data_IF_959957063990
#
_entry.id   IF_959957063990
#
_cell.length_a   1.000
_cell.length_b   1.000
_cell.length_c   1.000
_cell.angle_alpha   90.00
_cell.angle_beta   90.00
_cell.angle_gamma   90.00
#
_symmetry.space_group_name_H-M   'P 1'
#
loop_
_entity.id
_entity.type
_entity.pdbx_description
1 polymer ?
#
# COMPACT_ATOMS: atom_id res chain seq x y z
N UNK A 1 -95.17 22.84 53.14
CA UNK A 1 -96.28 21.81 53.67
C UNK A 1 -96.08 21.50 54.87
N UNK A 2 -96.62 21.19 55.86
CA UNK A 2 -96.92 20.46 57.09
C UNK A 2 -95.84 19.26 57.39
N UNK A 3 -94.99 19.97 58.87
CA UNK A 3 -95.37 19.39 60.13
C UNK A 3 -95.20 17.36 60.13
N UNK A 4 -94.34 17.64 60.82
CA UNK A 4 -94.21 16.32 62.54
C UNK A 4 -92.96 17.00 63.18
N UNK A 5 -92.86 17.64 64.27
CA UNK A 5 -93.55 17.02 65.57
C UNK A 5 -92.09 16.22 66.04
N UNK A 6 -91.81 16.00 67.58
CA UNK A 6 -92.17 16.78 68.59
C UNK A 6 -91.35 16.13 69.42
N UNK A 7 -90.26 16.86 70.94
CA UNK A 7 -90.41 16.99 71.91
C UNK A 7 -89.42 17.79 73.02
N UNK A 8 -89.61 18.73 73.55
CA UNK A 8 -89.34 19.12 74.54
C UNK A 8 -88.02 18.07 75.05
N UNK A 9 -87.41 19.22 75.62
CA UNK A 9 -86.83 19.16 77.19
C UNK A 9 -86.12 20.68 77.24
N UNK A 10 -87.20 21.71 77.42
CA UNK A 10 -85.84 22.74 78.41
C UNK A 10 -85.18 22.48 79.64
N UNK A 11 -84.07 22.61 79.67
CA UNK A 11 -83.42 22.21 80.67
C UNK A 11 -82.38 23.69 80.79
N UNK A 12 -82.55 24.23 82.11
CA UNK A 12 -81.05 24.55 82.94
C UNK A 12 -80.58 25.53 81.81
N UNK A 13 -80.17 26.32 81.59
CA UNK A 13 -78.87 27.29 81.53
C UNK A 13 -77.84 26.74 82.73
N UNK A 14 -77.28 25.69 82.90
CA UNK A 14 -76.06 26.15 84.02
C UNK A 14 -75.13 27.06 83.21
N UNK A 15 -74.61 28.27 83.86
CA UNK A 15 -73.35 28.76 83.20
C UNK A 15 -72.72 28.08 84.24
N UNK A 16 -72.16 27.27 84.30
CA UNK A 16 -70.85 26.88 85.02
C UNK A 16 -69.78 27.96 84.33
N UNK A 17 -69.66 28.60 85.32
CA UNK A 17 -68.34 29.38 85.04
C UNK A 17 -67.27 28.30 85.30
N UNK A 18 -66.54 27.48 84.15
CA UNK A 18 -65.95 26.76 83.80
C UNK A 18 -64.39 27.34 84.56
N UNK A 19 -63.65 27.15 85.92
CA UNK A 19 -62.41 27.85 85.92
C UNK A 19 -61.73 27.78 84.53
N UNK A 20 -60.55 28.79 84.45
CA UNK A 20 -60.13 28.64 83.14
C UNK A 20 -59.07 27.79 83.51
N UNK A 21 -58.61 27.12 82.68
CA UNK A 21 -57.32 26.10 83.58
C UNK A 21 -55.83 26.32 82.22
N UNK A 22 -55.14 26.09 83.19
CA UNK A 22 -53.79 26.24 82.45
C UNK A 22 -53.78 25.21 81.03
N UNK A 23 -52.51 25.57 79.85
CA UNK A 23 -52.79 24.33 79.03
C UNK A 23 -52.06 23.21 79.88
N UNK A 24 -52.50 21.57 79.76
CA UNK A 24 -52.23 20.73 80.04
C UNK A 24 -51.19 19.77 78.82
N UNK A 25 -51.71 20.24 77.79
CA UNK A 25 -50.63 19.20 76.76
C UNK A 25 -51.26 20.00 75.46
N UNK A 26 -50.44 19.62 74.35
CA UNK A 26 -50.25 20.48 73.06
C UNK A 26 -50.24 19.20 71.97
N UNK A 27 -50.94 18.35 71.21
CA UNK A 27 -50.28 18.14 70.12
C UNK A 27 -50.47 18.97 68.83
N UNK A 28 -49.32 18.17 67.54
CA UNK A 28 -49.35 18.90 67.00
C UNK A 28 -49.49 17.71 65.70
N UNK A 29 -50.64 18.09 64.53
CA UNK A 29 -51.04 17.49 63.53
C UNK A 29 -51.12 18.42 62.50
N UNK A 30 -50.25 16.98 61.08
CA UNK A 30 -50.19 16.10 61.34
C UNK A 30 -48.82 16.08 62.22
N UNK A 31 -48.62 14.22 62.81
CA UNK A 31 -47.43 14.22 63.78
C UNK A 31 -45.98 14.08 62.85
N UNK A 32 -46.43 13.60 61.53
CA UNK A 32 -45.19 13.48 60.29
C UNK A 32 -45.18 14.06 59.12
N UNK A 33 -44.57 14.84 58.69
CA UNK A 33 -44.90 14.56 56.79
C UNK A 33 -43.66 15.12 56.23
N UNK A 34 -43.54 14.22 54.55
CA UNK A 34 -42.22 14.06 53.87
C UNK A 34 -42.66 15.46 52.75
N UNK A 35 -41.78 16.15 52.84
CA UNK A 35 -41.94 17.25 51.70
C UNK A 35 -40.61 17.14 50.70
N UNK A 36 -40.56 17.96 49.42
CA UNK A 36 -39.90 17.85 49.04
C UNK A 36 -39.04 19.31 49.01
N UNK A 37 -37.74 20.05 49.12
CA UNK A 37 -37.19 20.92 48.95
C UNK A 37 -38.24 22.10 48.19
N UNK A 38 -38.34 23.21 48.95
CA UNK A 38 -38.95 24.35 48.21
C UNK A 38 -40.66 24.41 48.36
N UNK A 39 -41.09 22.39 48.63
CA UNK A 39 -42.72 22.61 49.21
C UNK A 39 -43.00 23.13 50.44
N UNK A 40 -44.35 23.35 50.71
CA UNK A 40 -44.93 24.09 51.93
C UNK A 40 -45.84 23.13 52.60
N UNK A 41 -46.36 22.82 54.14
CA UNK A 41 -47.36 22.41 54.27
C UNK A 41 -47.24 23.18 55.94
N UNK A 42 -49.26 23.17 56.39
CA UNK A 42 -49.55 23.47 57.60
C UNK A 42 -49.41 22.06 58.41
N UNK A 43 -49.10 22.90 59.89
CA UNK A 43 -49.37 21.89 61.25
C UNK A 43 -50.05 22.99 61.85
N UNK A 44 -51.20 21.93 62.56
CA UNK A 44 -51.87 22.99 63.17
C UNK A 44 -51.33 22.03 64.40
N UNK A 45 -51.84 23.24 65.56
CA UNK A 45 -51.71 22.45 67.11
C UNK A 45 -52.67 22.79 68.02
N UNK A 46 -53.12 21.85 68.52
CA UNK A 46 -54.27 21.65 69.46
C UNK A 46 -53.98 21.67 71.20
N UNK A 47 -54.48 22.88 71.74
CA UNK A 47 -54.25 22.91 72.97
C UNK A 47 -55.53 22.12 73.74
N UNK A 48 -54.85 21.11 75.13
CA UNK A 48 -55.81 20.68 75.86
C UNK A 48 -55.88 20.85 77.03
N UNK A 49 -56.94 21.11 78.15
CA UNK A 49 -58.61 21.17 77.70
C UNK A 49 -58.57 22.37 76.59
N UNK A 50 -59.89 21.93 75.72
CA UNK A 50 -60.28 22.92 75.20
C UNK A 50 -60.56 24.37 75.41
N UNK A 51 -60.91 24.33 76.69
CA UNK A 51 -61.34 25.47 77.41
C UNK A 51 -59.80 25.96 78.03
N UNK A 52 -58.85 25.91 77.94
CA UNK A 52 -57.33 26.16 78.49
C UNK A 52 -57.45 27.67 77.86
N UNK A 53 -56.49 28.49 78.91
CA UNK A 53 -56.28 29.97 78.13
C UNK A 53 -54.51 30.56 78.00
N UNK A 54 -54.22 30.86 76.98
CA UNK A 54 -52.66 31.11 76.85
C UNK A 54 -53.20 31.96 75.72
N UNK A 55 -51.57 32.39 75.85
CA UNK A 55 -51.56 34.19 75.22
C UNK A 55 -51.35 33.74 73.74
N UNK A 56 -50.05 33.09 73.62
CA UNK A 56 -49.96 32.32 71.91
C UNK A 56 -49.51 31.08 71.92
N UNK A 57 -49.16 30.67 70.29
CA UNK A 57 -48.71 29.32 70.31
C UNK A 57 -47.21 29.86 69.70
N UNK A 58 -46.06 29.38 70.45
CA UNK A 58 -44.21 30.02 69.52
C UNK A 58 -44.61 28.26 68.92
N UNK A 59 -43.81 28.99 67.34
CA UNK A 59 -43.27 27.52 66.78
C UNK A 59 -41.88 27.77 66.65
N UNK A 60 -41.09 26.87 66.57
CA UNK A 60 -39.76 26.59 66.33
C UNK A 60 -39.36 25.08 65.29
N UNK A 61 -38.32 25.34 64.86
CA UNK A 61 -37.82 24.20 64.45
C UNK A 61 -36.50 24.44 64.94
N UNK A 62 -35.85 22.86 65.23
CA UNK A 62 -34.42 22.23 65.34
C UNK A 62 -33.61 22.83 64.51
N UNK A 63 -34.26 22.40 62.73
CA UNK A 63 -33.42 22.57 62.10
C UNK A 63 -34.14 23.62 61.12
N UNK A 64 -33.57 25.22 61.06
CA UNK A 64 -34.11 25.79 59.81
C UNK A 64 -33.93 25.84 58.77
N UNK A 65 -32.34 25.45 58.12
CA UNK A 65 -31.71 25.29 57.31
C UNK A 65 -32.36 24.10 56.57
N UNK A 66 -33.32 23.38 57.57
CA UNK A 66 -33.78 21.99 56.56
C UNK A 66 -35.02 22.00 56.46
N UNK A 67 -36.07 22.86 57.43
CA UNK A 67 -37.54 23.43 57.64
C UNK A 67 -37.43 24.62 58.36
N UNK A 68 -38.00 25.80 57.74
CA UNK A 68 -38.83 27.01 58.63
C UNK A 68 -40.37 27.06 58.85
N UNK A 69 -40.59 27.17 60.14
CA UNK A 69 -42.06 27.12 60.52
C UNK A 69 -42.21 28.56 61.18
N UNK A 70 -43.39 28.92 60.71
CA UNK A 70 -44.09 30.62 60.94
C UNK A 70 -45.37 30.41 61.25
N UNK A 71 -46.00 30.59 61.97
CA UNK A 71 -47.38 29.96 62.55
C UNK A 71 -48.08 28.75 62.40
N UNK A 72 -47.44 28.07 62.43
CA UNK A 72 -47.71 26.89 61.83
C UNK A 72 -47.44 26.14 60.64
N UNK A 73 -47.09 26.94 59.65
CA UNK A 73 -46.87 27.10 57.91
C UNK A 73 -45.26 26.67 58.23
N UNK A 74 -44.99 25.41 57.54
CA UNK A 74 -44.04 24.92 57.05
C UNK A 74 -42.98 24.99 55.81
N UNK A 75 -42.25 25.65 55.48
CA UNK A 75 -41.40 26.07 54.65
C UNK A 75 -40.11 24.84 54.66
N UNK A 76 -40.32 23.99 53.56
CA UNK A 76 -38.67 22.81 53.19
C UNK A 76 -38.02 23.93 52.36
N UNK A 77 -36.80 23.98 53.26
CA UNK A 77 -35.62 24.11 52.80
C UNK A 77 -34.44 23.83 52.20
N UNK A 78 -34.05 22.22 52.64
CA UNK A 78 -32.90 21.84 52.76
C UNK A 78 -33.31 20.38 52.99
N UNK A 79 -32.46 19.33 51.84
CA UNK A 79 -32.75 18.41 52.58
C UNK A 79 -32.32 17.77 53.65
N UNK A 80 -33.09 16.59 54.48
CA UNK A 80 -32.75 16.45 56.28
C UNK A 80 -34.09 16.35 57.08
N UNK A 81 -34.13 16.34 58.14
CA UNK A 81 -35.13 15.57 59.07
C UNK A 81 -35.00 17.06 60.48
N UNK A 82 -36.00 17.50 60.11
CA UNK A 82 -36.43 18.60 61.11
C UNK A 82 -37.38 18.34 62.30
N UNK A 83 -37.11 18.27 63.10
CA UNK A 83 -38.93 18.37 64.22
C UNK A 83 -39.27 19.85 64.55
N UNK A 84 -40.25 20.10 64.24
CA UNK A 84 -41.72 21.40 64.44
C UNK A 84 -41.72 20.72 65.88
N UNK A 85 -41.87 22.20 66.58
CA UNK A 85 -42.27 22.14 68.21
C UNK A 85 -42.82 23.02 67.84
N UNK A 86 -44.37 23.14 68.57
CA UNK A 86 -45.18 24.56 69.13
C UNK A 86 -45.21 23.95 70.69
N UNK A 87 -45.34 25.24 71.37
CA UNK A 87 -45.16 25.67 72.56
C UNK A 87 -45.91 26.49 73.31
N UNK A 88 -47.27 26.62 74.28
CA UNK A 88 -47.39 27.46 75.19
C UNK A 88 -47.63 26.96 76.21
N UNK A 89 -47.11 28.33 77.14
CA UNK A 89 -47.36 28.22 78.63
C UNK A 89 -46.57 26.83 79.48
N UNK A 90 -45.66 26.72 78.80
CA UNK A 90 -44.52 25.85 79.38
C UNK A 90 -45.05 24.21 79.08
N UNK A 91 -46.34 23.99 78.51
CA UNK A 91 -46.19 22.78 76.87
C UNK A 91 -45.95 22.52 75.98
N UNK A 92 -45.34 21.56 75.16
CA UNK A 92 -44.86 21.13 74.01
C UNK A 92 -45.58 20.26 73.27
N UNK A 93 -45.43 19.89 71.97
CA UNK A 93 -46.32 19.38 71.14
C UNK A 93 -45.28 19.42 70.07
N UNK A 94 -45.23 17.96 69.58
CA UNK A 94 -43.61 17.87 68.22
C UNK A 94 -44.35 17.14 66.91
N UNK A 95 -43.86 17.75 65.63
CA UNK A 95 -43.87 16.98 64.65
C UNK A 95 -42.56 16.76 63.89
N UNK A 96 -42.65 15.36 63.27
CA UNK A 96 -41.27 15.67 62.17
C UNK A 96 -41.55 16.06 61.04
N UNK A 97 -40.57 16.85 60.33
CA UNK A 97 -40.58 16.91 59.16
C UNK A 97 -39.30 16.39 58.34
N UNK A 98 -39.59 15.48 57.15
CA UNK A 98 -38.26 15.09 56.47
C UNK A 98 -38.16 15.58 54.64
N UNK A 99 -37.08 16.48 54.96
CA UNK A 99 -37.32 17.19 53.60
C UNK A 99 -36.34 16.43 52.38
N UNK A 100 -36.59 15.79 51.14
CA UNK A 100 -36.32 15.33 50.40
C UNK A 100 -35.44 16.23 49.31
N UNK A 101 -34.29 15.95 48.74
CA UNK A 101 -34.09 16.98 48.01
C UNK A 101 -34.79 17.07 46.70
N UNK A 102 -34.74 17.97 46.18
CA UNK A 102 -35.43 18.42 44.59
C UNK A 102 -34.28 17.90 43.59
N UNK A 103 -34.87 17.02 42.98
CA UNK A 103 -34.36 16.32 41.66
C UNK A 103 -34.36 17.02 40.43
N UNK A 104 -33.23 17.32 39.72
CA UNK A 104 -33.78 18.73 38.68
C UNK A 104 -33.24 17.72 37.49
N UNK A 105 -34.10 17.07 36.95
CA UNK A 105 -33.59 16.06 35.73
C UNK A 105 -32.92 16.75 34.61
N UNK A 106 -32.29 16.11 34.04
CA UNK A 106 -31.56 16.71 32.45
C UNK A 106 -32.47 16.59 31.75
N UNK A 107 -32.59 18.02 30.39
CA UNK A 107 -33.32 17.91 29.59
C UNK A 107 -32.97 17.85 28.49
N UNK A 108 -31.67 17.68 28.04
CA UNK A 108 -30.84 18.09 26.48
C UNK A 108 -29.31 17.62 27.01
N UNK A 109 -28.71 16.90 26.17
CA UNK A 109 -27.34 16.64 26.21
C UNK A 109 -26.54 17.23 24.07
N UNK A 110 -25.77 17.48 23.91
CA UNK A 110 -25.08 17.97 22.92
C UNK A 110 -23.63 17.67 23.19
N UNK A 111 -23.39 17.75 21.39
CA UNK A 111 -22.07 17.39 21.45
C UNK A 111 -21.42 18.55 20.67
N UNK A 112 -20.31 18.38 20.74
CA UNK A 112 -19.46 19.53 20.33
C UNK A 112 -19.19 19.71 18.65
N UNK A 113 -19.24 18.34 18.21
CA UNK A 113 -18.96 17.73 16.94
C UNK A 113 -20.27 16.92 16.66
N UNK A 114 -20.67 16.85 15.16
CA UNK A 114 -22.11 15.98 14.54
C UNK A 114 -20.96 15.41 14.26
N UNK A 115 -20.00 15.10 13.72
CA UNK A 115 -18.82 13.63 12.72
C UNK A 115 -17.39 14.09 12.83
N UNK A 116 -17.23 13.16 12.43
CA UNK A 116 -15.58 13.34 12.38
C UNK A 116 -14.97 11.87 11.53
N UNK A 117 -14.57 12.90 10.89
CA UNK A 117 -13.29 11.78 9.91
C UNK A 117 -11.89 11.77 9.85
N UNK A 118 -11.55 10.95 10.89
CA UNK A 118 -10.34 10.52 11.43
C UNK A 118 -9.37 9.48 10.71
N UNK A 119 -8.08 9.01 10.81
CA UNK A 119 -7.25 8.23 9.94
C UNK A 119 -6.96 7.50 11.08
N UNK A 120 -6.99 6.06 10.76
CA UNK A 120 -6.58 4.67 12.23
C UNK A 120 -5.02 5.47 12.82
N UNK A 121 -5.34 5.50 14.19
CA UNK A 121 -4.47 5.59 14.92
C UNK A 121 -4.22 7.30 15.59
N UNK A 122 -5.41 8.22 14.84
CA UNK A 122 -5.83 9.65 15.79
C UNK A 122 -7.28 9.06 16.73
N UNK A 123 -6.55 10.23 17.53
CA UNK A 123 -7.38 10.23 18.99
C UNK A 123 -7.83 11.51 18.66
N UNK A 124 -9.06 11.77 18.96
CA UNK A 124 -9.75 13.02 19.26
C UNK A 124 -11.18 12.67 20.96
N UNK A 125 -11.16 14.03 21.64
CA UNK A 125 -11.87 14.00 22.32
C UNK A 125 -13.35 14.68 22.17
N UNK A 126 -14.30 13.98 22.13
CA UNK A 126 -15.59 14.59 22.14
C UNK A 126 -15.94 15.56 23.72
N UNK A 127 -16.76 16.67 23.28
CA UNK A 127 -17.12 17.34 24.55
C UNK A 127 -18.52 17.37 24.50
N UNK A 128 -19.18 16.65 25.74
CA UNK A 128 -20.56 16.73 25.67
C UNK A 128 -20.88 18.12 26.72
N UNK A 129 -21.85 18.66 26.12
CA UNK A 129 -22.93 19.77 27.41
C UNK A 129 -23.90 19.26 27.56
N UNK A 130 -24.16 19.12 29.15
CA UNK A 130 -25.84 18.60 29.71
C UNK A 130 -26.67 20.14 30.08
N UNK A 131 -27.53 20.02 29.71
CA UNK A 131 -28.72 21.38 30.07
C UNK A 131 -30.37 20.46 30.68
N UNK A 132 -30.16 21.18 31.76
CA UNK A 132 -29.94 22.60 32.39
C UNK A 132 -28.76 22.26 33.47
N UNK A 133 -27.79 23.19 33.57
CA UNK A 133 -26.65 23.47 33.88
C UNK A 133 -27.12 23.43 35.71
N UNK A 134 -27.89 22.87 36.37
CA UNK A 134 -28.60 22.48 37.49
C UNK A 134 -29.05 21.38 37.95
N UNK A 135 -29.04 20.45 36.67
CA UNK A 135 -29.53 19.12 36.27
C UNK A 135 -28.86 18.66 37.88
N UNK A 136 -29.65 17.51 38.59
CA UNK A 136 -28.99 16.84 39.66
C UNK A 136 -27.90 15.94 39.27
N UNK A 137 -27.80 15.26 38.15
CA UNK A 137 -27.38 14.16 37.61
C UNK A 137 -26.44 14.68 36.08
N UNK A 138 -25.45 15.16 36.28
CA UNK A 138 -24.76 15.43 34.92
C UNK A 138 -23.77 14.32 34.27
N UNK A 139 -23.86 13.09 35.43
CA UNK A 139 -23.05 12.05 34.14
C UNK A 139 -23.56 11.75 32.83
N UNK A 140 -22.15 11.35 32.39
CA UNK A 140 -22.44 10.76 30.94
C UNK A 140 -21.74 9.64 30.76
N UNK A 141 -22.40 8.93 30.10
CA UNK A 141 -22.16 7.30 29.73
C UNK A 141 -21.72 7.36 28.27
N UNK A 142 -20.83 7.12 27.96
CA UNK A 142 -20.17 6.81 26.50
C UNK A 142 -20.08 5.54 25.97
N UNK A 143 -20.72 5.48 24.74
CA UNK A 143 -21.11 3.87 24.09
C UNK A 143 -20.46 4.19 22.58
N UNK A 144 -20.01 3.22 21.80
CA UNK A 144 -19.52 3.24 20.47
C UNK A 144 -20.58 2.00 19.95
N UNK A 145 -21.15 2.05 18.89
CA UNK A 145 -21.62 1.28 17.80
C UNK A 145 -20.74 0.35 17.31
N UNK A 146 -19.85 0.36 17.02
CA UNK A 146 -18.70 -1.00 16.76
C UNK A 146 -17.46 0.30 17.04
N UNK A 147 -17.30 -0.64 18.77
CA UNK A 147 -15.75 -0.22 19.20
C UNK A 147 -14.44 -0.81 18.54
N UNK A 148 -14.80 -2.05 17.44
CA UNK A 148 -13.75 -1.82 16.55
C UNK A 148 -13.20 -1.50 15.63
N UNK A 149 -13.71 -0.45 15.15
CA UNK A 149 -14.03 0.31 13.76
C UNK A 149 -13.08 1.97 14.62
N UNK A 150 -14.53 2.83 16.04
CA UNK A 150 -13.88 3.58 16.75
C UNK A 150 -14.40 3.09 17.94
N UNK A 151 -12.99 3.21 18.78
CA UNK A 151 -13.41 3.42 20.55
C UNK A 151 -13.95 4.38 20.91
N UNK A 152 -14.98 4.90 22.03
CA UNK A 152 -14.65 5.96 23.09
C UNK A 152 -14.34 5.52 24.54
N UNK A 153 -13.83 6.11 25.65
CA UNK A 153 -13.93 5.77 26.60
C UNK A 153 -14.39 6.78 27.31
N UNK A 154 -14.58 6.59 28.95
CA UNK A 154 -15.60 7.36 29.88
C UNK A 154 -14.74 8.80 29.70
N UNK A 155 -14.49 9.33 28.88
CA UNK A 155 -13.70 10.50 28.99
C UNK A 155 -14.37 11.52 27.81
N UNK A 156 -14.83 11.05 27.17
CA UNK A 156 -15.64 11.22 25.69
C UNK A 156 -14.29 10.86 24.60
N UNK A 157 -12.75 10.43 24.97
CA UNK A 157 -11.72 10.01 23.91
C UNK A 157 -12.21 9.21 23.12
N UNK A 158 -12.32 9.56 21.87
CA UNK A 158 -12.56 8.54 21.10
C UNK A 158 -11.30 8.11 19.80
N UNK A 159 -10.61 7.09 19.78
CA UNK A 159 -9.66 6.64 19.01
C UNK A 159 -10.22 5.70 18.13
N UNK A 160 -9.64 5.98 16.60
CA UNK A 160 -10.04 5.51 15.18
C UNK A 160 -9.19 4.28 15.20
N UNK A 161 -9.62 3.21 15.22
CA UNK A 161 -8.80 2.11 15.10
C UNK A 161 -8.59 0.96 13.67
N UNK A 162 -9.87 0.96 12.92
CA UNK A 162 -9.94 0.97 11.65
C UNK A 162 -10.88 1.49 10.57
N UNK A 163 -10.42 0.71 9.03
CA UNK A 163 -11.55 1.86 8.29
C UNK A 163 -12.70 1.48 8.18
N UNK A 164 -14.10 2.05 8.33
CA UNK A 164 -15.20 2.03 8.34
C UNK A 164 -15.84 3.17 9.28
N UNK A 165 -17.46 3.30 9.55
CA UNK A 165 -17.79 4.29 10.03
C UNK A 165 -18.72 3.00 11.64
N UNK A 166 -18.41 4.19 12.40
CA UNK A 166 -19.15 4.05 13.58
C UNK A 166 -20.20 5.23 14.13
N UNK A 167 -21.03 4.85 15.06
CA UNK A 167 -21.89 5.91 15.62
C UNK A 167 -21.64 6.07 17.46
N UNK A 168 -20.42 6.93 17.72
CA UNK A 168 -20.64 7.28 18.97
C UNK A 168 -21.50 8.25 19.68
N UNK A 169 -22.15 8.06 20.79
CA UNK A 169 -23.59 8.19 21.88
C UNK A 169 -23.00 8.86 23.18
N UNK A 170 -23.06 9.79 23.17
CA UNK A 170 -23.27 10.31 24.71
C UNK A 170 -24.26 10.22 25.59
N UNK A 171 -24.73 9.99 26.54
CA UNK A 171 -26.09 9.74 27.11
C UNK A 171 -25.68 10.68 28.59
N UNK A 172 -27.10 11.40 29.12
CA UNK A 172 -27.07 11.55 30.34
C UNK A 172 -28.49 11.80 30.80
N UNK A 173 -29.12 10.88 31.88
CA UNK A 173 -30.54 10.38 32.32
C UNK A 173 -30.88 9.78 30.69
N UNK A 174 -32.15 10.17 30.42
CA UNK A 174 -32.69 9.58 29.41
C UNK A 174 -32.42 11.10 27.79
N UNK A 175 -31.69 11.68 27.81
CA UNK A 175 -30.78 12.21 26.97
C UNK A 175 -30.07 12.32 26.26
N UNK A 176 -30.08 11.98 24.70
CA UNK A 176 -28.70 11.35 24.15
C UNK A 176 -28.69 12.20 22.58
N UNK A 177 -27.40 12.39 22.46
CA UNK A 177 -26.39 12.86 21.83
C UNK A 177 -25.67 12.22 20.57
N UNK A 178 -25.34 12.04 19.41
CA UNK A 178 -24.58 11.31 18.50
C UNK A 178 -23.69 11.91 17.77
N UNK A 179 -22.75 11.11 17.30
CA UNK A 179 -21.56 11.79 16.74
C UNK A 179 -21.08 10.75 15.39
N UNK A 180 -21.36 10.60 14.31
CA UNK A 180 -20.98 10.12 13.27
C UNK A 180 -19.48 10.24 13.14
N UNK A 181 -18.75 9.00 13.15
CA UNK A 181 -17.41 8.76 13.04
C UNK A 181 -16.87 8.21 12.29
N UNK A 182 -16.44 8.65 10.82
CA UNK A 182 -15.56 8.13 9.59
C UNK A 182 -14.30 8.00 9.60
N UNK A 183 -13.51 6.67 10.00
CA UNK A 183 -12.40 6.35 9.80
C UNK A 183 -12.01 5.56 8.68
N UNK A 184 -10.68 6.59 8.02
CA UNK A 184 -9.92 6.19 6.81
C UNK A 184 -8.66 5.34 7.15
N UNK A 185 -8.48 4.67 6.25
CA UNK A 185 -6.95 3.70 6.07
C UNK A 185 -6.35 4.64 5.90
N UNK A 186 -5.01 4.11 7.35
CA UNK A 186 -3.59 4.96 7.17
C UNK A 186 -2.81 4.34 6.08
N UNK A 187 -2.40 5.48 5.36
CA UNK A 187 -1.56 5.22 4.26
C UNK A 187 -0.13 5.00 4.64
N UNK A 188 0.60 4.29 4.43
CA UNK A 188 2.03 3.77 5.17
C UNK A 188 2.62 3.56 3.24
N UNK A 189 3.56 4.31 2.94
CA UNK A 189 4.04 4.87 2.00
C UNK A 189 5.23 3.68 1.89
N UNK A 190 5.44 3.03 0.47
CA UNK A 190 6.81 2.45 0.82
C UNK A 190 8.19 3.65 0.47
N UNK A 191 8.61 3.04 1.39
CA UNK A 191 10.52 4.22 1.19
C UNK A 191 11.30 3.48 0.93
N UNK A 192 11.90 2.26 0.71
CA UNK A 192 12.88 1.80 -0.02
C UNK A 192 12.75 0.29 -0.62
N UNK A 193 12.99 0.12 -1.99
CA UNK A 193 12.78 -1.42 -2.15
C UNK A 193 14.74 -1.46 -1.78
N UNK A 194 13.93 -3.10 -1.49
CA UNK A 194 15.78 -4.19 -1.55
C UNK A 194 15.52 -5.26 -2.20
N UNK A 195 16.71 -5.48 -2.82
CA UNK A 195 16.83 -6.27 -3.66
C UNK A 195 17.98 -6.79 -4.06
N UNK A 196 18.13 -8.29 -4.03
CA UNK A 196 18.66 -9.61 -3.45
C UNK A 196 20.31 -9.55 -4.64
N UNK A 197 20.24 -8.53 -5.80
CA UNK A 197 21.29 -8.88 -6.73
C UNK A 197 20.88 -7.39 -7.42
N UNK A 198 22.58 -6.63 -7.75
CA UNK A 198 22.39 -5.49 -8.31
C UNK A 198 23.43 -5.12 -9.37
N UNK A 199 23.57 -6.35 -9.68
CA UNK A 199 24.41 -6.41 -11.17
C UNK A 199 24.39 -7.58 -11.29
N UNK A 200 24.56 -8.78 -12.54
CA UNK A 200 24.81 -9.98 -12.81
C UNK A 200 24.99 -9.80 -14.31
N UNK A 201 25.87 -10.61 -14.73
CA UNK A 201 26.42 -11.11 -16.44
C UNK A 201 26.20 -12.42 -16.25
N UNK A 202 25.18 -12.93 -17.74
CA UNK A 202 24.72 -14.04 -18.16
C UNK A 202 24.86 -14.19 -19.64
N UNK A 203 24.79 -15.40 -19.81
CA UNK A 203 24.77 -15.85 -21.47
C UNK A 203 23.56 -15.81 -22.04
N UNK A 204 23.57 -15.93 -23.14
CA UNK A 204 22.28 -15.81 -24.11
C UNK A 204 21.53 -16.77 -23.75
N UNK A 205 20.11 -16.40 -23.45
CA UNK A 205 19.01 -17.72 -23.66
C UNK A 205 19.50 -17.92 -22.23
N UNK A 206 20.25 -17.74 -21.06
CA UNK A 206 19.98 -17.42 -19.95
C UNK A 206 19.10 -16.81 -18.84
N UNK A 207 18.94 -17.39 -17.80
CA UNK A 207 17.73 -16.97 -17.12
C UNK A 207 18.39 -16.77 -15.31
N UNK A 208 18.14 -15.58 -14.84
CA UNK A 208 18.08 -15.21 -14.09
C UNK A 208 17.40 -14.62 -12.74
N UNK A 209 16.60 -15.03 -11.98
CA UNK A 209 15.49 -14.71 -10.87
C UNK A 209 15.77 -13.00 -10.34
N UNK A 210 15.22 -12.30 -9.75
CA UNK A 210 15.64 -11.47 -8.94
C UNK A 210 14.75 -10.87 -8.39
N UNK A 211 14.88 -11.22 -6.91
CA UNK A 211 14.08 -10.73 -5.72
C UNK A 211 14.04 -9.47 -5.46
N UNK A 212 12.69 -8.94 -5.05
CA UNK A 212 12.66 -7.15 -4.46
C UNK A 212 11.40 -7.23 -3.48
N UNK A 213 11.75 -6.34 -2.66
CA UNK A 213 11.27 -6.10 -1.53
C UNK A 213 10.99 -5.17 -1.22
N UNK A 214 9.48 -4.78 -1.16
CA UNK A 214 9.11 -3.01 -0.90
C UNK A 214 8.90 -3.23 0.86
N UNK A 215 9.85 -1.53 1.27
CA UNK A 215 9.78 -1.27 3.00
C UNK A 215 9.33 -0.37 2.74
N UNK A 216 8.84 -0.23 4.34
CA UNK A 216 8.34 -1.07 5.46
C UNK A 216 8.03 -2.18 5.28
N UNK A 217 7.66 -3.12 5.73
CA UNK A 217 6.89 -4.24 5.61
C UNK A 217 5.57 -3.79 6.29
N UNK A 218 5.18 -2.95 6.90
CA UNK A 218 3.52 -2.72 6.54
C UNK A 218 3.15 -1.89 5.88
N UNK A 219 3.87 -1.25 4.74
CA UNK A 219 3.66 -0.58 3.94
C UNK A 219 2.40 -0.76 2.81
N UNK A 220 1.51 0.15 3.15
CA UNK A 220 -0.07 -0.46 2.31
C UNK A 220 0.03 -1.08 1.06
N UNK A 221 0.43 -0.39 0.25
CA UNK A 221 0.60 -1.33 -1.01
C UNK A 221 2.20 -1.48 -1.43
N UNK A 222 2.77 -2.72 -1.71
CA UNK A 222 3.72 -3.61 -1.68
C UNK A 222 3.95 -3.66 -2.91
N UNK A 223 3.28 -3.76 -4.15
CA UNK A 223 3.25 -3.98 -5.49
C UNK A 223 4.23 -3.50 -6.05
N UNK A 224 5.09 -4.33 -6.43
CA UNK A 224 6.41 -4.77 -7.25
C UNK A 224 6.13 -4.68 -8.50
N UNK A 225 6.48 -3.07 -9.60
CA UNK A 225 6.50 -3.50 -10.59
C UNK A 225 7.88 -3.77 -11.38
N UNK A 226 8.45 -4.62 -13.13
CA UNK A 226 9.04 -4.58 -13.07
C UNK A 226 9.09 -3.93 -14.70
N UNK A 227 10.57 -3.49 -15.10
CA UNK A 227 10.71 -2.84 -16.33
C UNK A 227 12.34 -2.98 -16.52
N UNK A 228 13.09 -3.52 -18.33
CA UNK A 228 13.76 -3.85 -18.87
C UNK A 228 14.24 -2.28 -18.78
N UNK A 229 15.54 -1.74 -19.31
CA UNK A 229 15.35 -0.37 -19.85
C UNK A 229 16.38 -0.76 -21.59
N UNK A 230 16.27 -1.96 -21.48
CA UNK A 230 16.22 -2.53 -23.91
C UNK A 230 15.94 -3.89 -23.74
N UNK A 231 14.74 -4.39 -23.83
CA UNK A 231 13.97 -5.81 -24.29
C UNK A 231 14.78 -6.13 -24.80
N UNK A 232 15.62 -6.15 -25.94
CA UNK A 232 16.15 -6.74 -27.27
C UNK A 232 17.60 -7.10 -26.56
N UNK A 233 18.11 -6.36 -25.32
CA UNK A 233 19.23 -7.25 -24.60
C UNK A 233 18.92 -8.03 -23.96
N UNK A 234 18.18 -8.07 -22.48
CA UNK A 234 17.52 -8.42 -21.19
C UNK A 234 16.01 -8.53 -21.56
N UNK A 235 15.17 -9.36 -21.23
CA UNK A 235 13.95 -9.22 -21.05
C UNK A 235 13.54 -9.45 -19.54
N UNK A 236 12.68 -9.05 -18.69
CA UNK A 236 12.01 -9.07 -17.85
C UNK A 236 10.94 -9.58 -17.30
N UNK A 237 10.17 -10.40 -16.62
CA UNK A 237 8.43 -11.23 -16.60
C UNK A 237 8.02 -10.01 -15.51
N UNK A 238 7.28 -10.30 -15.64
CA UNK A 238 5.81 -9.83 -14.11
C UNK A 238 6.57 -10.52 -12.51
N UNK A 239 7.32 -11.55 -12.41
CA UNK A 239 7.79 -12.50 -11.46
C UNK A 239 9.06 -11.63 -11.13
N UNK A 240 10.12 -10.71 -11.85
CA UNK A 240 11.51 -10.61 -12.15
C UNK A 240 12.64 -11.85 -12.05
N UNK A 241 11.86 -12.51 -13.23
CA UNK A 241 12.49 -13.30 -13.98
C UNK A 241 12.91 -12.91 -15.24
N UNK A 242 14.55 -12.85 -15.49
CA UNK A 242 15.16 -11.81 -16.27
C UNK A 242 15.53 -13.12 -17.64
N UNK A 243 15.92 -12.70 -18.75
CA UNK A 243 16.36 -13.36 -19.47
C UNK A 243 17.47 -13.14 -20.83
N UNK A 244 18.60 -13.15 -21.43
CA UNK A 244 19.52 -13.07 -21.61
C UNK A 244 19.10 -13.10 -23.17
N UNK A 245 19.30 -11.73 -24.28
CA UNK A 245 18.31 -12.27 -25.17
C UNK A 245 19.58 -11.99 -26.56
N UNK A 246 20.50 -10.70 -26.65
CA UNK A 246 21.50 -10.32 -27.01
C UNK A 246 22.87 -9.78 -26.16
N UNK A 247 23.46 -9.71 -27.06
CA UNK A 247 25.00 -9.21 -26.43
C UNK A 247 24.70 -7.87 -26.28
N UNK A 248 25.63 -6.81 -24.82
CA UNK A 248 24.87 -5.92 -24.25
C UNK A 248 24.89 -5.90 -23.30
N UNK A 249 24.36 -4.57 -22.51
CA UNK A 249 23.57 -4.22 -20.93
C UNK A 249 22.45 -3.38 -21.15
N UNK A 250 21.72 -3.84 -19.99
CA UNK A 250 20.53 -3.46 -19.95
C UNK A 250 20.09 -3.47 -18.40
N UNK A 251 19.47 -2.49 -17.99
CA UNK A 251 19.61 -1.97 -16.41
C UNK A 251 17.88 -2.41 -16.29
N UNK A 252 17.55 -3.71 -15.42
CA UNK A 252 16.01 -3.90 -14.75
C UNK A 252 15.71 -2.91 -13.53
N UNK A 253 15.24 -2.85 -13.51
CA UNK A 253 13.97 -1.49 -12.87
C UNK A 253 13.31 -2.54 -11.79
N UNK A 254 12.98 -2.25 -10.68
CA UNK A 254 12.02 -2.78 -10.09
C UNK A 254 11.28 -1.38 -8.86
N UNK A 255 9.89 -1.26 -9.31
CA UNK A 255 9.56 0.36 -8.59
C UNK A 255 7.99 -0.44 -8.07
N UNK A 256 7.77 0.60 -6.99
CA UNK A 256 6.49 0.38 -6.14
C UNK A 256 6.30 1.91 -5.81
N UNK A 257 5.00 2.35 -5.98
CA UNK A 257 4.91 3.64 -5.86
C UNK A 257 6.19 4.84 -6.70
N UNK A 258 6.51 5.70 -5.74
CA UNK A 258 7.56 6.47 -6.73
C UNK A 258 9.23 5.95 -6.12
N UNK A 259 9.21 4.66 -5.73
CA UNK A 259 10.65 4.61 -5.14
C UNK A 259 10.83 3.19 -6.40
N UNK A 260 11.92 3.40 -6.54
CA UNK A 260 12.90 2.06 -7.29
C UNK A 260 13.85 1.42 -6.61
N UNK A 261 14.56 0.86 -7.40
CA UNK A 261 15.81 -0.30 -7.40
C UNK A 261 16.08 -0.49 -8.55
N UNK A 262 17.11 -1.49 -8.84
CA UNK A 262 17.80 -1.33 -10.00
C UNK A 262 18.87 -2.55 -9.99
N UNK A 263 19.17 -3.61 -11.18
CA UNK A 263 19.99 -4.46 -11.46
C UNK A 263 20.68 -3.85 -12.70
N UNK A 264 21.88 -4.10 -13.25
CA UNK A 264 22.70 -3.85 -14.26
C UNK A 264 22.76 -5.53 -14.81
N UNK A 265 22.21 -6.16 -15.67
CA UNK A 265 22.61 -6.86 -16.34
C UNK A 265 23.02 -6.99 -18.34
N UNK A 266 24.46 -7.84 -17.54
CA UNK A 266 25.43 -7.79 -18.95
C UNK A 266 25.12 -9.19 -19.95
N UNK A 267 25.03 -9.37 -20.76
CA UNK A 267 24.75 -10.22 -21.42
C UNK A 267 26.05 -10.73 -22.49
N UNK A 268 26.84 -11.45 -22.25
CA UNK A 268 28.20 -11.97 -22.62
C UNK A 268 27.79 -12.03 -24.46
N UNK A 269 28.82 -12.19 -25.27
CA UNK A 269 28.75 -12.89 -26.91
C UNK A 269 29.14 -14.25 -26.89
N UNK A 270 28.77 -14.46 -27.43
CA UNK A 270 28.78 -16.36 -27.64
C UNK A 270 30.28 -16.84 -28.46
N UNK A 271 31.14 -17.24 -27.95
CA UNK A 271 32.00 -17.56 -27.46
C UNK A 271 32.40 -18.31 -29.39
N UNK A 272 33.58 -17.88 -30.16
CA UNK A 272 33.71 -18.13 -31.73
C UNK A 272 34.54 -19.85 -31.15
N UNK A 273 34.23 -20.76 -31.53
CA UNK A 273 35.22 -21.86 -31.09
C UNK A 273 35.82 -22.72 -32.12
N UNK A 274 35.01 -22.42 -33.53
CA UNK A 274 35.83 -23.24 -34.50
C UNK A 274 35.29 -22.18 -36.07
N UNK A 275 36.15 -21.87 -36.79
CA UNK A 275 36.01 -21.42 -38.47
C UNK A 275 36.15 -22.58 -39.25
N UNK A 276 35.60 -22.75 -39.92
CA UNK A 276 35.75 -23.55 -41.05
C UNK A 276 35.46 -23.03 -42.62
N UNK A 277 36.24 -23.47 -43.57
CA UNK A 277 36.23 -22.95 -44.55
C UNK A 277 35.59 -24.37 -45.88
N UNK A 278 34.11 -23.66 -46.27
CA UNK A 278 33.91 -24.51 -46.83
C UNK A 278 33.86 -24.98 -48.07
N UNK A 279 34.40 -23.58 -49.19
CA UNK A 279 35.04 -24.28 -50.49
C UNK A 279 36.20 -23.76 -50.72
N UNK A 280 37.67 -24.74 -49.95
CA UNK A 280 38.63 -24.31 -50.32
C UNK A 280 39.65 -24.42 -51.56
N UNK A 281 39.95 -24.06 -51.63
CA UNK A 281 40.92 -24.02 -53.31
C UNK A 281 42.38 -24.36 -53.09
N UNK A 282 42.64 -25.42 -53.92
CA UNK A 282 44.52 -25.34 -54.05
C UNK A 282 45.15 -24.61 -54.63
N UNK A 283 44.24 -23.93 -55.97
CA UNK A 283 45.13 -22.98 -57.54
C UNK A 283 43.71 -22.49 -58.09
N UNK A 284 44.71 -21.34 -57.93
CA UNK A 284 43.78 -20.13 -58.92
C UNK A 284 44.83 -19.47 -59.85
N UNK A 285 43.96 -19.20 -61.50
CA UNK A 285 45.34 -18.76 -62.05
C UNK A 285 45.04 -17.34 -61.95
N UNK A 286 46.31 -16.75 -62.38
CA UNK A 286 46.68 -15.03 -62.04
C UNK A 286 45.20 -14.50 -62.87
N UNK A 287 44.82 -13.07 -61.91
CA UNK A 287 43.43 -12.49 -62.31
C UNK A 287 41.91 -13.35 -62.17
N UNK A 288 42.25 -14.13 -61.36
CA UNK A 288 41.20 -14.97 -61.20
C UNK A 288 40.82 -14.64 -59.82
N UNK A 289 39.52 -15.31 -59.21
CA UNK A 289 39.10 -14.76 -58.40
C UNK A 289 37.83 -15.41 -57.76
N UNK A 290 38.59 -16.12 -56.26
CA UNK A 290 37.03 -16.54 -55.59
C UNK A 290 36.59 -15.70 -53.74
N UNK A 291 35.41 -15.91 -53.91
CA UNK A 291 34.77 -15.44 -52.76
C UNK A 291 34.65 -16.85 -51.80
N UNK A 292 35.76 -16.57 -50.94
CA UNK A 292 35.66 -17.30 -49.79
C UNK A 292 34.15 -18.00 -48.85
N UNK A 293 33.36 -18.69 -48.87
CA UNK A 293 32.86 -19.51 -47.97
C UNK A 293 33.33 -20.14 -46.86
N UNK A 294 32.46 -19.77 -45.92
CA UNK A 294 33.01 -19.87 -44.23
C UNK A 294 31.69 -20.28 -43.72
N UNK A 295 31.80 -21.33 -42.40
CA UNK A 295 30.83 -21.46 -41.10
C UNK A 295 31.44 -21.24 -39.64
N UNK A 296 31.00 -20.62 -39.25
CA UNK A 296 31.33 -20.17 -37.78
C UNK A 296 30.33 -21.40 -36.62
N UNK A 297 31.25 -22.25 -35.96
CA UNK A 297 30.68 -22.42 -34.72
C UNK A 297 30.88 -22.05 -33.07
N UNK A 298 30.27 -21.97 -32.64
CA UNK A 298 28.54 -22.69 -32.60
C UNK A 298 27.60 -21.38 -33.44
N UNK A 299 26.68 -21.67 -34.29
CA UNK A 299 25.75 -20.58 -35.40
C UNK A 299 25.60 -19.36 -34.69
N UNK A 300 25.33 -19.28 -33.48
CA UNK A 300 24.30 -18.16 -32.76
C UNK A 300 26.05 -17.54 -32.38
N UNK A 301 27.19 -17.82 -32.63
CA UNK A 301 28.24 -16.98 -32.36
C UNK A 301 28.42 -15.79 -33.42
N UNK A 302 28.26 -17.18 -34.78
CA UNK A 302 28.37 -16.19 -36.35
C UNK A 302 27.32 -14.74 -36.31
N UNK A 303 26.98 -14.38 -35.57
CA UNK A 303 25.98 -13.09 -35.99
C UNK A 303 26.84 -12.10 -34.88
N UNK A 304 27.71 -12.57 -34.06
CA UNK A 304 28.27 -11.50 -33.41
C UNK A 304 30.03 -11.46 -33.52
N UNK A 305 30.30 -12.63 -34.10
CA UNK A 305 31.44 -12.67 -34.48
C UNK A 305 32.08 -11.65 -35.38
N UNK A 306 33.63 -10.73 -34.92
CA UNK A 306 34.32 -9.90 -35.22
C UNK A 306 35.32 -10.97 -36.24
N UNK A 307 35.79 -10.99 -37.80
CA UNK A 307 36.56 -11.34 -38.30
C UNK A 307 37.23 -10.33 -39.32
N UNK A 308 38.83 -11.10 -39.43
CA UNK A 308 39.62 -10.42 -40.10
C UNK A 308 40.14 -11.71 -40.96
N UNK A 309 40.49 -11.08 -42.48
CA UNK A 309 40.88 -11.61 -43.80
C UNK A 309 42.90 -11.08 -43.79
N UNK A 310 43.42 -11.96 -44.27
CA UNK A 310 44.92 -11.91 -44.88
C UNK A 310 45.50 -12.68 -45.51
N UNK A 311 46.26 -12.22 -46.51
CA UNK A 311 47.01 -13.22 -47.22
C UNK A 311 48.29 -13.44 -46.13
N UNK A 312 49.49 -14.20 -46.82
CA UNK A 312 50.19 -14.00 -46.30
C UNK A 312 51.38 -13.80 -47.14
N UNK A 313 51.09 -13.44 -48.32
CA UNK A 313 51.93 -13.25 -49.30
C UNK A 313 51.05 -12.07 -50.13
N UNK A 314 50.59 -11.17 -49.99
CA UNK A 314 49.82 -9.91 -50.27
C UNK A 314 50.02 -9.69 -51.69
N UNK A 315 51.14 -9.99 -52.07
CA UNK A 315 52.06 -9.67 -53.50
C UNK A 315 51.92 -10.90 -54.98
N UNK A 316 51.46 -12.46 -53.81
CA UNK A 316 50.70 -13.37 -54.49
C UNK A 316 49.49 -13.27 -54.65
N UNK A 317 48.94 -13.23 -53.82
CA UNK A 317 47.07 -12.74 -53.74
C UNK A 317 46.61 -12.13 -52.69
N UNK A 318 45.75 -11.04 -53.13
CA UNK A 318 45.09 -10.02 -51.93
C UNK A 318 43.39 -11.10 -51.31
N UNK A 319 43.46 -10.45 -50.31
CA UNK A 319 42.02 -10.77 -49.80
C UNK A 319 41.68 -9.66 -49.02
N UNK A 320 39.70 -9.37 -49.60
CA UNK A 320 39.10 -8.49 -48.84
C UNK A 320 38.52 -8.56 -48.23
N UNK A 321 37.83 -7.33 -47.17
CA UNK A 321 37.36 -7.68 -46.02
C UNK A 321 36.05 -8.66 -45.50
N UNK A 322 35.42 -8.97 -47.04
CA UNK A 322 34.63 -9.32 -47.22
C UNK A 322 35.03 -11.20 -47.62
N UNK A 323 35.94 -11.24 -47.28
CA UNK A 323 36.72 -12.60 -47.86
C UNK A 323 37.02 -12.73 -49.62
N UNK A 324 36.35 -11.86 -50.46
CA UNK A 324 36.94 -11.90 -51.35
C UNK A 324 38.51 -12.27 -51.99
N UNK A 325 38.93 -13.21 -52.62
CA UNK A 325 40.43 -13.61 -52.70
C UNK A 325 40.90 -13.27 -54.69
N UNK A 326 41.94 -12.55 -54.76
CA UNK A 326 42.01 -11.98 -56.26
C UNK A 326 44.07 -12.83 -55.77
N UNK A 327 44.11 -13.59 -57.06
CA UNK A 327 45.49 -14.07 -57.37
C UNK A 327 45.77 -13.21 -58.36
N UNK A 328 47.09 -12.39 -57.71
CA UNK A 328 48.11 -11.43 -58.56
C UNK A 328 49.16 -11.86 -59.22
N UNK A 329 50.40 -12.45 -58.91
CA UNK A 329 51.41 -12.79 -58.71
C UNK A 329 51.52 -14.31 -58.98
N UNK A 330 51.94 -15.16 -60.02
CA UNK A 330 52.38 -16.64 -59.67
C UNK A 330 53.27 -16.67 -58.20
N UNK A 331 52.78 -17.86 -57.48
CA UNK A 331 53.51 -17.93 -56.29
C UNK A 331 52.18 -18.86 -55.19
N UNK A 332 52.99 -19.32 -53.99
CA UNK A 332 52.59 -19.85 -53.28
C UNK A 332 52.24 -18.62 -51.79
N UNK A 333 50.72 -18.57 -51.29
CA UNK A 333 50.36 -18.09 -50.31
C UNK A 333 49.28 -19.05 -49.16
N UNK A 334 48.75 -18.29 -48.31
CA UNK A 334 47.67 -18.68 -47.31
C UNK A 334 46.92 -17.70 -47.28
N UNK A 335 45.44 -18.10 -47.07
CA UNK A 335 44.62 -16.79 -46.74
C UNK A 335 44.17 -17.82 -45.37
N UNK A 336 44.39 -16.79 -44.45
CA UNK A 336 43.61 -16.61 -42.99
C UNK A 336 42.98 -16.29 -43.03
N UNK A 337 41.76 -16.43 -41.95
CA UNK A 337 40.04 -16.06 -41.72
C UNK A 337 40.61 -16.36 -40.27
N UNK A 338 40.42 -14.87 -39.15
CA UNK A 338 40.36 -15.30 -38.04
C UNK A 338 40.05 -14.12 -37.13
N UNK A 339 38.74 -14.91 -36.07
CA UNK A 339 37.95 -14.10 -35.04
C UNK A 339 38.88 -13.70 -34.15
N UNK A 340 38.01 -12.81 -33.39
CA UNK A 340 38.84 -12.04 -32.25
C UNK A 340 38.94 -12.69 -31.08
N UNK A 341 38.92 -13.74 -31.30
CA UNK A 341 39.04 -14.96 -29.82
C UNK A 341 40.15 -15.43 -30.20
N UNK A 342 40.87 -15.24 -31.49
CA UNK A 342 41.57 -15.88 -32.00
C UNK A 342 41.64 -17.32 -32.66
N UNK A 343 40.56 -17.85 -32.53
CA UNK A 343 40.43 -18.86 -33.29
C UNK A 343 40.51 -18.25 -34.99
N UNK A 344 40.95 -19.34 -35.68
CA UNK A 344 41.66 -18.99 -37.26
C UNK A 344 41.05 -20.27 -37.68
N UNK A 345 41.03 -20.14 -39.47
CA UNK A 345 41.17 -21.18 -40.39
C UNK A 345 41.80 -20.71 -41.42
N UNK A 346 42.80 -21.73 -42.02
CA UNK A 346 43.75 -21.72 -42.92
C UNK A 346 43.57 -21.93 -44.51
N UNK A 347 43.69 -21.30 -45.45
CA UNK A 347 43.70 -21.66 -47.16
C UNK A 347 45.13 -22.15 -47.54
N UNK A 348 45.69 -22.96 -48.35
CA UNK A 348 46.71 -22.97 -48.81
C UNK A 348 46.47 -22.58 -50.18
N UNK A 349 47.01 -21.07 -50.71
CA UNK A 349 46.58 -21.62 -52.02
C UNK A 349 48.12 -21.23 -53.22
N UNK A 350 48.31 -21.90 -54.67
CA UNK A 350 48.59 -21.67 -55.39
C UNK A 350 47.88 -20.99 -56.29
N UNK A 351 49.08 -19.93 -56.26
CA UNK A 351 48.57 -19.11 -57.39
C UNK A 351 49.82 -18.99 -58.82
N UNK A 352 49.06 -19.37 -60.21
CA UNK A 352 49.60 -20.11 -61.13
C UNK A 352 49.29 -19.05 -62.98
N UNK A 353 50.56 -19.18 -63.25
CA UNK A 353 49.96 -18.19 -64.64
C UNK A 353 49.42 -19.28 -65.85
N UNK A 354 48.11 -19.13 -66.47
CA UNK A 354 47.66 -20.30 -67.16
C UNK A 354 48.72 -20.26 -68.74
N UNK A 355 48.88 -21.78 -68.72
CA UNK A 355 49.40 -21.53 -70.19
C UNK A 355 48.52 -20.72 -71.38
N UNK A 356 49.20 -19.79 -72.06
CA UNK A 356 48.33 -19.46 -73.16
C UNK A 356 48.18 -20.17 -74.75
N UNK A 357 49.75 -20.61 -74.88
CA UNK A 357 50.06 -21.07 -76.08
C UNK A 357 51.33 -22.12 -75.81
N UNK A 358 52.12 -23.01 -76.15
CA UNK A 358 53.10 -23.60 -76.07
C UNK A 358 53.68 -24.19 -77.65
N UNK A 359 54.83 -24.32 -78.06
CA UNK A 359 55.28 -24.90 -79.30
C UNK A 359 55.73 -26.70 -78.74
N UNK A 360 55.19 -27.12 -79.58
CA UNK A 360 56.21 -28.63 -79.81
C UNK A 360 55.90 -29.29 -81.49
N UNK A 361 56.65 -29.45 -81.34
CA UNK A 361 57.62 -30.55 -82.91
C UNK A 361 57.49 -28.96 -83.88
N UNK A 362 57.88 -27.80 -83.46
CA UNK A 362 57.68 -26.77 -84.44
C UNK A 362 55.98 -26.53 -84.95
N UNK A 363 55.36 -27.08 -83.94
CA UNK A 363 53.53 -26.26 -84.35
C UNK A 363 53.67 -25.42 -83.32
N UNK A 364 52.60 -24.72 -83.09
CA UNK A 364 51.74 -23.44 -82.12
C UNK A 364 50.29 -24.22 -82.11
N UNK A 365 50.82 -24.59 -80.41
CA UNK A 365 49.39 -24.76 -80.03
C UNK A 365 48.66 -24.04 -78.97
N UNK A 366 47.47 -23.56 -79.33
CA UNK A 366 46.66 -22.64 -78.10
C UNK A 366 46.49 -23.26 -77.30
N UNK A 367 46.29 -23.31 -75.95
CA UNK A 367 45.69 -23.77 -74.88
C UNK A 367 44.20 -22.88 -74.65
N UNK A 368 43.33 -23.40 -74.97
CA UNK A 368 41.71 -23.00 -74.61
C UNK A 368 41.91 -22.82 -73.15
N UNK A 369 41.30 -21.41 -72.63
CA UNK A 369 41.04 -21.09 -71.11
C UNK A 369 40.31 -22.10 -70.15
N UNK A 370 40.93 -22.25 -69.27
CA UNK A 370 40.57 -23.24 -68.36
C UNK A 370 40.46 -24.57 -68.64
N UNK A 371 40.74 -25.33 -69.90
CA UNK A 371 40.48 -26.54 -70.15
C UNK A 371 41.99 -27.24 -70.43
N UNK A 372 42.57 -28.16 -70.61
CA UNK A 372 42.95 -29.11 -71.30
C UNK A 372 43.59 -29.21 -72.86
N UNK A 373 42.03 -28.58 -73.24
CA UNK A 373 41.77 -28.50 -75.05
C UNK A 373 42.78 -27.77 -75.52
N UNK A 374 43.76 -28.33 -76.48
CA UNK A 374 44.52 -27.27 -77.17
C UNK A 374 43.66 -27.25 -78.71
N UNK A 375 43.89 -26.13 -79.42
CA UNK A 375 43.87 -26.26 -80.76
C UNK A 375 45.52 -25.92 -81.62
N UNK A 376 45.47 -26.57 -82.60
CA UNK A 376 46.71 -26.25 -83.59
C UNK A 376 46.17 -24.94 -83.97
N UNK A 377 47.46 -23.88 -84.50
CA UNK A 377 47.17 -22.51 -84.76
C UNK A 377 47.65 -22.55 -86.19
N UNK A 378 48.98 -23.30 -86.65
CA UNK A 378 49.16 -23.10 -87.92
C UNK A 378 50.58 -24.09 -88.29
N UNK A 379 51.09 -25.33 -89.52
CA UNK A 379 51.95 -25.43 -89.45
C UNK A 379 52.91 -24.56 -90.22
N UNK A 380 54.34 -24.49 -90.09
CA UNK A 380 55.15 -23.50 -91.04
C UNK A 380 55.03 -23.11 -92.49
N UNK A 381 54.40 -24.23 -93.10
CA UNK A 381 54.02 -24.54 -94.28
C UNK A 381 52.79 -23.80 -95.29
N UNK A 382 52.15 -22.87 -93.92
CA UNK A 382 51.20 -21.66 -94.69
C UNK A 382 49.90 -22.72 -95.45
N UNK A 383 49.61 -24.00 -94.80
CA UNK A 383 47.84 -24.23 -94.81
C UNK A 383 47.33 -24.73 -93.48
N UNK A 384 46.06 -24.22 -93.53
CA UNK A 384 45.60 -24.16 -92.09
C UNK A 384 44.21 -25.40 -92.72
N UNK A 385 44.69 -26.12 -91.18
CA UNK A 385 43.87 -27.75 -91.40
C UNK A 385 43.61 -27.71 -89.57
N UNK A 386 41.71 -27.02 -89.99
CA UNK A 386 41.66 -27.11 -88.53
C UNK A 386 41.37 -28.62 -88.03
N UNK A 387 41.94 -28.94 -87.01
CA UNK A 387 42.00 -29.96 -86.42
C UNK A 387 41.61 -30.06 -84.83
N UNK A 388 40.60 -30.25 -83.76
CA UNK A 388 40.72 -30.22 -82.81
C UNK A 388 41.82 -31.41 -82.24
N UNK A 389 42.96 -31.40 -81.11
CA UNK A 389 43.38 -32.66 -80.79
C UNK A 389 43.38 -32.58 -79.55
N UNK A 390 42.12 -33.52 -78.97
CA UNK A 390 42.48 -33.67 -77.91
C UNK A 390 44.20 -34.22 -77.04
N UNK A 391 44.68 -33.47 -75.87
CA UNK A 391 45.53 -33.86 -75.40
C UNK A 391 45.49 -34.90 -74.36
N UNK A 392 45.47 -36.32 -74.29
CA UNK A 392 44.98 -37.05 -72.84
C UNK A 392 46.36 -37.56 -72.27
N UNK A 393 47.35 -36.98 -71.87
CA UNK A 393 48.22 -36.80 -71.58
C UNK A 393 48.91 -35.59 -70.58
N UNK A 394 48.58 -35.54 -69.19
CA UNK A 394 50.09 -33.74 -68.97
C UNK A 394 51.31 -33.53 -69.56
N UNK A 395 51.15 -32.77 -70.15
CA UNK A 395 52.46 -32.61 -70.60
C UNK A 395 53.36 -31.25 -69.57
N UNK A 396 54.47 -31.62 -69.13
CA UNK A 396 55.11 -30.86 -68.23
C UNK A 396 56.06 -30.20 -69.51
N UNK A 397 56.25 -28.95 -69.35
CA UNK A 397 57.05 -28.18 -70.27
C UNK A 397 57.71 -27.14 -69.49
N UNK A 398 58.94 -27.33 -69.17
CA UNK A 398 60.05 -26.37 -68.02
C UNK A 398 59.82 -26.28 -66.57
N UNK A 399 58.41 -27.57 -65.95
CA UNK A 399 58.28 -27.68 -64.85
C UNK A 399 57.03 -26.97 -64.67
N UNK A 400 56.61 -26.64 -65.23
CA UNK A 400 55.37 -26.39 -65.41
C UNK A 400 54.07 -27.37 -65.83
N UNK A 401 53.26 -27.64 -64.90
CA UNK A 401 52.88 -29.48 -65.36
C UNK A 401 51.76 -28.72 -65.87
#
# INVERSE_FOLDING_TARGET
MKKSLLLCCIMAAFVFAGCAKAPASISVSPSSKELTEGETADFTATVLPENAKYSAITWTSSDKAVAMVEGGHVIAVGAGKATITASTEGVSGTAQVTVKAKVIPVGSITLDKPDLELTEEDEVTLVATVTPDNATDKSVTWSSSDPTVASVDQTGKVKALKPGTATVTAKAGDAEAKCQVTVKQKIIPVTLISMDITSKTIDIGETVQLNAQALPDNATDKTITWSTSDAKIASVDKTGLVKGIAPGTAVITAKSGDVQATCEITVNKPDVTNIRIDNPVSELPVGGTIQMKYTISPQNAAAYAELTFRSTAEDVASVSQTGLITALKEGNTQIVIQAESGVYAVMNLKVFTPVESFIENDHLYKVKPGTTEVSLESNYDGYLYGGSVIISSTVVHDGVT
#
